data_IF_967088071245
#
_entry.id   IF_967088071245
#
_cell.length_a   1.000
_cell.length_b   1.000
_cell.length_c   1.000
_cell.angle_alpha   90.00
_cell.angle_beta   90.00
_cell.angle_gamma   90.00
#
_symmetry.space_group_name_H-M   'P 1'
#
loop_
_entity.id
_entity.type
_entity.pdbx_description
1 polymer ?
#
# COMPACT_ATOMS: atom_id res chain seq x y z
N UNK A 1 7.47 20.46 1.74
CA UNK A 1 7.27 19.62 2.68
C UNK A 1 8.15 18.27 2.64
N UNK A 2 8.97 17.65 3.34
CA UNK A 2 9.87 16.97 2.93
C UNK A 2 9.24 15.77 3.51
N UNK A 3 9.91 14.54 3.33
CA UNK A 3 9.17 12.78 3.72
C UNK A 3 9.07 13.41 5.26
N UNK A 4 9.60 13.37 6.14
CA UNK A 4 9.71 13.65 7.60
C UNK A 4 8.67 14.42 8.00
N UNK A 5 8.55 15.67 7.38
CA UNK A 5 7.41 16.49 8.01
C UNK A 5 5.89 16.07 7.26
N UNK A 6 5.76 15.35 6.48
CA UNK A 6 4.81 14.67 6.05
C UNK A 6 4.63 13.30 6.76
N UNK A 7 5.17 12.79 7.21
CA UNK A 7 4.99 11.41 7.88
C UNK A 7 4.74 12.04 9.00
N UNK A 8 5.40 12.80 10.07
CA UNK A 8 4.67 12.99 10.86
C UNK A 8 3.47 13.68 10.87
N UNK A 9 3.31 15.02 10.19
CA UNK A 9 1.67 15.32 9.81
C UNK A 9 0.64 14.37 10.00
N UNK A 10 0.79 13.09 9.44
CA UNK A 10 0.13 11.76 8.96
C UNK A 10 -0.21 11.18 10.07
N UNK A 11 1.10 10.75 10.90
CA UNK A 11 0.84 10.50 12.14
C UNK A 11 -0.22 11.33 13.20
N UNK A 12 -0.29 12.70 13.78
CA UNK A 12 -0.59 13.41 13.75
C UNK A 12 -1.94 13.16 13.61
N UNK A 13 -2.24 13.71 12.96
CA UNK A 13 -3.87 13.36 11.76
C UNK A 13 -4.66 12.21 12.00
N UNK A 14 -3.79 10.68 12.34
CA UNK A 14 -4.71 9.40 13.00
C UNK A 14 -4.28 8.81 13.99
N UNK A 15 -3.67 9.94 15.01
CA UNK A 15 -3.91 9.49 16.46
C UNK A 15 -5.36 10.10 16.76
N UNK A 16 -6.18 10.82 16.07
CA UNK A 16 -7.86 11.21 16.28
C UNK A 16 -8.22 10.33 15.75
N UNK A 17 -7.95 8.96 14.96
CA UNK A 17 -8.73 8.37 14.00
C UNK A 17 -7.98 6.78 14.96
N UNK A 18 -8.15 6.37 16.31
CA UNK A 18 -7.53 5.13 16.07
C UNK A 18 -7.97 3.76 16.16
N UNK A 19 -9.14 3.73 15.75
CA UNK A 19 -10.05 2.66 15.33
C UNK A 19 -9.97 1.94 14.42
N UNK A 20 -9.92 2.54 13.27
CA UNK A 20 -9.66 2.19 12.24
C UNK A 20 -7.95 2.44 11.01
N UNK A 21 -7.56 3.69 12.09
CA UNK A 21 -6.19 3.61 11.17
C UNK A 21 -4.81 3.16 11.44
N UNK A 22 -5.05 2.17 10.59
CA UNK A 22 -3.58 1.18 10.93
C UNK A 22 -2.83 1.46 9.57
N UNK A 23 -2.29 2.58 9.52
CA UNK A 23 -0.73 2.73 9.12
C UNK A 23 0.34 1.40 9.10
N UNK A 24 0.45 0.77 8.38
CA UNK A 24 1.92 -0.85 8.43
C UNK A 24 2.70 0.10 7.64
N UNK A 25 3.59 -0.37 8.72
CA UNK A 25 5.74 0.05 8.25
C UNK A 25 5.62 -1.01 6.83
N UNK A 26 6.60 -0.98 6.36
CA UNK A 26 7.05 -1.83 5.46
C UNK A 26 6.76 -2.96 5.68
N UNK A 27 8.08 -3.06 7.07
CA UNK A 27 8.02 -4.52 8.07
C UNK A 27 6.42 -5.28 7.91
N UNK A 28 5.79 -4.62 8.14
CA UNK A 28 3.96 -5.12 8.73
C UNK A 28 3.81 -5.44 7.63
N UNK A 29 3.15 -5.19 6.50
CA UNK A 29 3.16 -5.34 5.01
C UNK A 29 3.35 -6.13 4.64
N UNK A 30 5.09 -6.29 5.04
CA UNK A 30 5.67 -7.72 3.88
C UNK A 30 5.45 -8.88 4.81
N UNK A 31 5.59 -8.67 6.21
CA UNK A 31 4.88 -9.93 7.19
C UNK A 31 3.87 -10.29 6.34
N UNK A 32 2.82 -9.74 6.46
CA UNK A 32 1.32 -9.62 5.63
C UNK A 32 1.06 -10.57 4.45
N UNK A 33 2.47 -10.64 3.94
CA UNK A 33 2.81 -11.03 2.58
C UNK A 33 3.49 -12.26 2.29
N UNK A 34 4.19 -12.36 3.50
CA UNK A 34 4.45 -13.69 3.62
C UNK A 34 3.52 -14.72 4.24
N UNK A 35 3.08 -14.40 5.17
CA UNK A 35 1.61 -14.84 5.82
C UNK A 35 0.26 -15.24 4.87
N UNK A 36 0.46 -14.28 4.10
CA UNK A 36 -1.04 -14.89 3.15
C UNK A 36 -0.03 -15.96 2.28
N UNK A 37 1.41 -15.64 1.58
CA UNK A 37 1.78 -16.46 0.85
C UNK A 37 2.08 -18.09 1.17
N UNK A 38 2.34 -18.08 2.83
CA UNK A 38 2.29 -19.36 3.48
C UNK A 38 0.98 -19.98 3.62
N UNK A 39 -0.01 -19.06 4.02
CA UNK A 39 -1.40 -19.80 3.57
C UNK A 39 -1.80 -20.20 2.26
N UNK A 40 -1.77 -19.39 1.26
CA UNK A 40 -2.00 -20.00 -0.24
C UNK A 40 -0.96 -20.77 -0.31
N UNK A 41 -0.06 -21.44 0.20
CA UNK A 41 0.79 -22.63 0.21
C UNK A 41 0.15 -24.10 0.97
N UNK A 42 -0.42 -23.72 2.28
CA UNK A 42 0.03 -24.49 2.82
C UNK A 42 -1.77 -24.67 3.81
N UNK A 43 -2.85 -23.80 3.25
CA UNK A 43 -4.03 -23.48 3.78
C UNK A 43 -4.10 -22.61 4.74
N UNK A 44 -5.25 -22.24 4.92
CA UNK A 44 -5.35 -21.52 6.30
C UNK A 44 -6.07 -22.27 7.46
N UNK A 45 -5.48 -22.27 8.45
CA UNK A 45 -5.29 -23.12 9.83
C UNK A 45 -5.82 -22.25 10.78
N UNK A 46 -5.83 -20.82 11.14
CA UNK A 46 -6.52 -20.06 11.87
C UNK A 46 -7.43 -19.19 11.66
N UNK A 47 -8.14 -18.75 12.72
CA UNK A 47 -9.21 -17.62 12.57
C UNK A 47 -8.46 -16.46 12.29
N UNK A 48 -7.09 -15.94 12.45
CA UNK A 48 -6.56 -14.73 11.87
C UNK A 48 -6.06 -14.87 10.30
N UNK A 49 -5.82 -16.51 9.94
CA UNK A 49 -5.27 -16.65 8.16
C UNK A 49 -6.75 -16.39 7.64
N UNK A 50 -7.81 -17.21 8.35
CA UNK A 50 -9.51 -17.05 7.16
C UNK A 50 -9.83 -15.23 7.85
N UNK A 51 -9.17 -14.42 8.51
CA UNK A 51 -9.56 -13.35 8.11
C UNK A 51 -8.40 -12.26 7.32
N UNK A 52 -7.29 -12.72 7.13
CA UNK A 52 -6.18 -12.34 6.27
C UNK A 52 -6.37 -12.67 4.88
N UNK A 53 -7.17 -13.62 4.60
CA UNK A 53 -7.67 -14.00 3.16
C UNK A 53 -8.63 -13.73 2.63
N UNK A 54 -9.54 -13.34 3.85
CA UNK A 54 -11.08 -12.40 3.48
C UNK A 54 -10.63 -10.59 2.81
N UNK A 55 -9.36 -10.26 3.50
CA UNK A 55 -9.51 -8.99 4.23
C UNK A 55 -8.27 -8.95 2.47
N UNK A 56 -7.11 -9.46 1.82
CA UNK A 56 -6.13 -9.28 0.97
C UNK A 56 -6.05 -10.18 0.32
N UNK A 57 -5.07 -10.14 -0.55
CA UNK A 57 -4.65 -11.17 -1.77
C UNK A 57 -3.40 -10.58 -2.53
N UNK A 58 -2.53 -11.77 -2.98
CA UNK A 58 -1.25 -11.52 -2.96
C UNK A 58 -1.29 -11.33 -4.81
N UNK A 59 -0.74 -10.25 -5.57
CA UNK A 59 -0.84 -9.86 -7.26
C UNK A 59 0.91 -9.66 -7.44
N UNK A 60 0.92 -11.07 -8.01
CA UNK A 60 2.31 -11.46 -9.00
C UNK A 60 2.87 -9.72 -9.52
N UNK A 61 3.59 -9.17 -9.93
CA UNK A 61 3.71 -7.51 -10.68
C UNK A 61 5.12 -8.33 -10.86
N UNK A 62 5.35 -8.12 -12.47
CA UNK A 62 6.81 -9.02 -12.68
C UNK A 62 7.24 -9.99 -11.64
N UNK A 63 8.49 -9.52 -11.07
CA UNK A 63 9.25 -10.39 -10.48
C UNK A 63 8.96 -10.12 -8.71
N UNK A 64 8.12 -8.85 -8.51
CA UNK A 64 7.39 -8.62 -6.70
C UNK A 64 5.89 -9.52 -6.86
N UNK A 65 5.69 -9.85 -5.95
CA UNK A 65 4.60 -10.10 -5.37
C UNK A 65 4.18 -8.36 -4.24
N UNK A 66 2.91 -8.43 -4.78
CA UNK A 66 2.28 -7.11 -3.99
C UNK A 66 0.96 -6.92 -2.92
N UNK A 67 1.11 -7.02 -1.86
CA UNK A 67 0.27 -6.90 -1.17
C UNK A 67 -1.54 -6.55 -1.76
N UNK A 68 -2.46 -6.73 -2.14
CA UNK A 68 -3.75 -5.70 -2.73
C UNK A 68 -4.94 -6.07 -1.68
N UNK A 69 -5.65 -5.44 -1.79
CA UNK A 69 -7.31 -5.51 -0.85
C UNK A 69 -7.88 -6.53 -1.88
N UNK A 70 -8.14 -7.58 -1.23
CA UNK A 70 -9.04 -8.71 -1.99
C UNK A 70 -10.35 -7.97 -2.63
N UNK A 71 -10.11 -8.71 -3.99
CA UNK A 71 -11.35 -7.55 -4.78
C UNK A 71 -12.84 -8.67 -4.57
N UNK A 72 -13.64 -8.24 -4.93
CA UNK A 72 -14.89 -8.50 -4.81
C UNK A 72 -15.21 -9.63 -6.20
N UNK A 73 -14.81 -8.55 -7.27
CA UNK A 73 -15.18 -9.58 -8.51
C UNK A 73 -13.73 -9.78 -9.05
N UNK A 74 -13.27 -11.32 -9.49
CA UNK A 74 -11.88 -11.86 -9.74
C UNK A 74 -11.49 -11.00 -11.49
N UNK A 75 -13.04 -10.19 -12.06
CA UNK A 75 -12.59 -9.46 -13.62
C UNK A 75 -12.24 -7.88 -13.00
N UNK A 76 -12.30 -7.42 -12.14
CA UNK A 76 -12.35 -6.07 -11.83
C UNK A 76 -10.76 -5.66 -12.37
N UNK A 77 -10.52 -5.05 -13.31
CA UNK A 77 -9.45 -4.52 -13.96
C UNK A 77 -8.87 -3.63 -13.15
N UNK A 78 -8.90 -3.30 -11.80
CA UNK A 78 -8.80 -2.24 -11.09
C UNK A 78 -7.97 -3.03 -9.76
N UNK A 79 -6.95 -2.63 -9.42
CA UNK A 79 -6.50 -3.22 -8.04
C UNK A 79 -5.81 -2.12 -7.02
N UNK A 80 -5.90 -1.84 -5.93
CA UNK A 80 -5.95 -1.94 -4.77
C UNK A 80 -4.93 -1.89 -4.14
N UNK A 81 -3.52 -1.84 -4.01
CA UNK A 81 -2.57 -2.06 -3.54
C UNK A 81 -2.21 -1.68 -2.22
N UNK A 82 -1.88 -1.82 -1.56
CA UNK A 82 -1.69 -1.72 0.36
C UNK A 82 -0.13 -1.00 0.19
N UNK A 83 -0.47 0.17 0.32
CA UNK A 83 1.01 1.17 0.54
C UNK A 83 1.56 1.29 2.32
N UNK A 84 2.91 0.79 2.31
CA UNK A 84 3.64 1.07 3.30
C UNK A 84 3.10 2.63 3.72
N UNK A 85 3.53 2.77 5.48
CA UNK A 85 4.13 4.00 5.37
C UNK A 85 4.76 5.05 4.91
N UNK A 86 5.95 4.57 4.99
CA UNK A 86 7.32 5.20 4.23
C UNK A 86 6.84 4.98 2.81
N UNK A 87 6.19 4.19 1.67
CA UNK A 87 5.68 4.41 0.43
C UNK A 87 5.19 5.32 0.50
N UNK A 88 4.01 6.39 1.53
CA UNK A 88 2.83 6.78 1.29
C UNK A 88 3.46 8.27 0.77
N UNK A 89 4.31 9.00 0.96
CA UNK A 89 4.91 9.85 0.50
C UNK A 89 5.74 10.22 -0.81
N UNK A 90 6.01 9.19 -1.27
CA UNK A 90 6.55 8.92 -2.71
C UNK A 90 5.77 8.77 -3.73
N UNK A 91 4.37 8.06 -3.21
CA UNK A 91 3.23 7.65 -3.87
C UNK A 91 2.33 8.95 -4.30
N UNK A 92 2.00 9.93 -3.22
CA UNK A 92 1.41 11.14 -3.42
C UNK A 92 2.22 11.97 -4.03
N UNK A 93 3.45 12.20 -3.85
CA UNK A 93 4.28 13.29 -4.70
C UNK A 93 4.64 12.92 -6.11
N UNK A 94 4.50 11.77 -6.27
CA UNK A 94 4.17 11.19 -7.68
C UNK A 94 3.43 11.19 -8.61
N UNK A 95 2.40 11.53 -8.05
CA UNK A 95 0.49 11.40 -8.21
C UNK A 95 0.54 13.08 -8.35
N UNK A 96 1.22 13.99 -7.69
CA UNK A 96 1.29 15.63 -7.11
C UNK A 96 1.51 16.04 -8.90
N UNK A 97 2.83 15.41 -8.72
CA UNK A 97 4.10 15.95 -9.85
C UNK A 97 3.29 15.37 -11.64
N UNK A 98 2.66 14.11 -11.84
CA UNK A 98 1.93 13.31 -12.76
C UNK A 98 1.24 14.67 -13.27
N UNK A 99 0.06 14.85 -12.09
CA UNK A 99 -1.11 15.96 -12.78
C UNK A 99 -0.50 17.47 -13.34
N UNK A 100 0.72 17.49 -13.30
CA UNK A 100 1.30 18.87 -13.66
C UNK A 100 1.14 19.86 -12.98
N UNK A 101 1.14 19.90 -12.06
CA UNK A 101 1.61 20.99 -11.21
C UNK A 101 2.84 21.29 -10.50
N UNK A 102 3.94 20.33 -10.79
CA UNK A 102 5.38 20.25 -10.80
C UNK A 102 5.51 21.29 -11.59
N UNK A 103 6.20 22.33 -10.99
CA UNK A 103 6.67 23.62 -11.39
C UNK A 103 8.53 22.96 -11.73
N UNK A 104 8.51 22.17 -12.44
CA UNK A 104 9.84 21.39 -12.81
C UNK A 104 10.05 21.39 -14.67
N UNK A 105 10.91 22.97 -14.58
CA UNK A 105 11.59 22.53 -15.89
C UNK A 105 10.99 22.03 -17.32
N UNK A 106 10.32 23.42 -17.92
CA UNK A 106 10.40 22.83 -19.67
C UNK A 106 11.49 22.81 -20.21
N UNK A 107 11.52 21.39 -20.33
CA UNK A 107 12.90 21.41 -21.35
C UNK A 107 12.35 22.09 -22.66
N UNK A 108 13.23 23.31 -22.84
CA UNK A 108 13.47 23.89 -23.98
C UNK A 108 14.12 22.67 -24.87
N UNK A 109 13.42 22.70 -26.03
CA UNK A 109 14.14 21.77 -27.24
C UNK A 109 14.94 22.87 -28.22
N UNK A 110 16.47 22.98 -28.16
CA UNK A 110 16.88 23.53 -28.86
C UNK A 110 17.21 22.78 -30.19
#
# INVERSE_FOLDING_TARGET
MDQADFEFKLRQRLEGKAENAVLQSTTQRDQLLEDLLKINSFGAKSTFDFNLQKRYEVLGVGNADRLIRRRKDPNEDEFKFIASLEEVFDIVKAAHEAIGHGGGKKQLLK
#
